data_IF_683739522884
#
_entry.id   IF_683739522884
#
_cell.length_a   1.000
_cell.length_b   1.000
_cell.length_c   1.000
_cell.angle_alpha   90.00
_cell.angle_beta   90.00
_cell.angle_gamma   90.00
#
_symmetry.space_group_name_H-M   'P 1'
#
loop_
_entity.id
_entity.type
_entity.pdbx_description
1 polymer ?
#
# COMPACT_ATOMS: atom_id res chain seq x y z
N UNK A 1 -30.07 28.54 -95.38
CA UNK A 1 -28.98 27.67 -95.15
C UNK A 1 -28.11 28.50 -94.62
N UNK A 2 -28.13 28.95 -93.11
CA UNK A 2 -27.27 30.19 -92.66
C UNK A 2 -26.07 29.93 -91.86
N UNK A 3 -25.14 30.77 -93.08
CA UNK A 3 -23.78 30.68 -92.39
C UNK A 3 -23.15 32.03 -91.22
N UNK A 4 -23.96 32.24 -90.75
CA UNK A 4 -23.85 32.89 -89.36
C UNK A 4 -24.71 32.61 -88.01
N UNK A 5 -24.28 31.33 -87.93
CA UNK A 5 -23.30 30.75 -86.62
C UNK A 5 -21.90 30.82 -86.94
N UNK A 6 -21.01 31.71 -87.17
CA UNK A 6 -20.68 32.51 -86.48
C UNK A 6 -20.15 32.16 -84.70
N UNK A 7 -18.42 32.11 -85.16
CA UNK A 7 -18.00 32.91 -83.89
C UNK A 7 -18.52 32.76 -82.53
N UNK A 8 -19.37 32.41 -81.78
CA UNK A 8 -19.76 32.33 -80.33
C UNK A 8 -18.54 30.91 -79.87
N UNK A 9 -18.63 29.46 -80.89
CA UNK A 9 -17.70 28.59 -80.64
C UNK A 9 -16.14 28.98 -80.15
N UNK A 10 -15.86 30.03 -81.07
CA UNK A 10 -14.32 30.39 -81.19
C UNK A 10 -14.18 31.31 -80.19
N UNK A 11 -14.71 32.16 -79.40
CA UNK A 11 -15.06 32.77 -78.40
C UNK A 11 -15.44 32.04 -76.96
N UNK A 12 -15.35 31.09 -77.32
CA UNK A 12 -15.85 30.42 -75.58
C UNK A 12 -15.07 29.57 -74.63
N UNK A 13 -13.70 29.81 -75.22
CA UNK A 13 -12.35 28.89 -74.31
C UNK A 13 -11.46 29.31 -74.83
N UNK A 14 -10.70 30.66 -75.50
CA UNK A 14 -9.66 31.19 -75.67
C UNK A 14 -9.46 31.51 -73.64
N UNK A 15 -8.03 30.67 -73.26
CA UNK A 15 -7.77 30.62 -72.37
C UNK A 15 -6.91 31.89 -71.72
N UNK A 16 -7.64 32.96 -71.24
CA UNK A 16 -7.23 34.21 -70.33
C UNK A 16 -6.54 33.92 -69.71
N UNK A 17 -5.34 34.89 -69.76
CA UNK A 17 -3.97 34.50 -69.28
C UNK A 17 -4.76 35.19 -67.68
N UNK A 18 -5.58 35.49 -67.07
CA UNK A 18 -6.11 35.35 -65.79
C UNK A 18 -6.02 33.69 -65.53
N UNK A 19 -4.68 33.30 -65.26
CA UNK A 19 -4.11 32.51 -64.32
C UNK A 19 -4.76 32.72 -63.07
N UNK A 20 -6.42 32.95 -62.56
CA UNK A 20 -6.30 32.57 -61.12
C UNK A 20 -5.13 31.81 -60.75
N UNK A 21 -3.94 31.90 -60.21
CA UNK A 21 -2.88 31.20 -59.72
C UNK A 21 -3.16 30.49 -58.23
N UNK A 22 -5.17 29.46 -58.56
CA UNK A 22 -4.78 28.42 -57.18
C UNK A 22 -3.32 28.42 -56.83
N UNK A 23 -3.15 29.02 -55.62
CA UNK A 23 -1.86 28.54 -54.86
C UNK A 23 -2.73 27.39 -53.96
N UNK A 24 -1.85 26.17 -54.73
CA UNK A 24 -2.10 25.00 -54.16
C UNK A 24 -1.34 25.17 -52.52
N UNK A 25 -2.12 25.78 -51.82
CA UNK A 25 -1.51 26.01 -50.57
C UNK A 25 -2.32 24.91 -50.07
N UNK A 26 -1.50 23.39 -50.31
CA UNK A 26 -1.90 22.07 -49.53
C UNK A 26 -1.97 22.17 -48.19
N UNK A 27 -3.21 22.14 -47.76
CA UNK A 27 -3.82 22.31 -46.50
C UNK A 27 -3.47 20.39 -45.89
N UNK A 28 -2.20 20.76 -45.51
CA UNK A 28 -1.37 19.70 -44.81
C UNK A 28 -2.16 19.47 -43.59
N UNK A 29 -2.92 18.47 -43.18
CA UNK A 29 -3.59 18.13 -41.75
C UNK A 29 -2.54 17.77 -41.02
N UNK A 30 -2.31 19.11 -40.26
CA UNK A 30 -1.43 19.33 -38.90
C UNK A 30 -2.11 18.27 -37.97
N UNK A 31 -2.07 17.15 -37.69
CA UNK A 31 -2.44 16.34 -36.90
C UNK A 31 -1.99 17.26 -35.23
N UNK A 32 -3.04 17.74 -35.32
CA UNK A 32 -2.88 19.40 -33.84
C UNK A 32 -3.33 18.20 -32.59
N UNK A 33 -2.09 18.39 -31.55
CA UNK A 33 -2.32 17.52 -29.84
C UNK A 33 -1.37 16.40 -30.37
N UNK A 34 -0.53 16.18 -31.48
CA UNK A 34 -0.19 14.70 -31.64
C UNK A 34 1.11 14.72 -30.52
N UNK A 35 0.66 13.51 -29.73
CA UNK A 35 1.35 13.25 -27.96
C UNK A 35 0.72 14.09 -26.93
N UNK A 36 -0.43 14.85 -27.00
CA UNK A 36 -1.11 15.27 -26.27
C UNK A 36 -1.89 14.21 -25.05
N UNK A 37 -1.77 14.56 -23.83
CA UNK A 37 -2.38 13.32 -22.83
C UNK A 37 -3.25 13.97 -22.25
N UNK A 38 -4.44 13.76 -22.30
CA UNK A 38 -5.78 14.59 -21.75
C UNK A 38 -5.24 14.33 -20.58
N UNK A 39 -4.90 15.11 -19.17
CA UNK A 39 -4.80 14.73 -17.55
C UNK A 39 -6.18 14.57 -17.11
N UNK A 40 -7.20 14.97 -17.58
CA UNK A 40 -8.58 14.68 -17.24
C UNK A 40 -9.04 13.60 -17.99
N UNK A 41 -9.65 12.24 -16.90
CA UNK A 41 -10.06 11.23 -16.94
C UNK A 41 -11.39 11.03 -18.11
N UNK A 42 -11.48 10.43 -18.61
CA UNK A 42 -12.71 10.54 -19.46
C UNK A 42 -13.98 9.26 -18.44
N UNK A 43 -14.96 10.16 -18.57
CA UNK A 43 -16.28 9.39 -17.52
C UNK A 43 -16.27 8.08 -17.99
N UNK A 44 -16.51 7.37 -17.15
CA UNK A 44 -16.06 5.46 -17.38
C UNK A 44 -16.32 4.79 -16.07
N UNK A 45 -16.74 3.75 -16.39
CA UNK A 45 -16.95 3.29 -14.14
C UNK A 45 -15.94 2.63 -14.23
N UNK A 46 -14.57 2.83 -14.75
CA UNK A 46 -13.50 1.89 -13.94
C UNK A 46 -12.56 3.59 -14.37
N UNK A 47 -11.68 4.08 -13.92
CA UNK A 47 -10.27 5.47 -14.26
C UNK A 47 -9.18 3.96 -14.82
N UNK A 48 -9.24 3.74 -15.53
CA UNK A 48 -7.87 2.85 -16.29
C UNK A 48 -7.11 4.21 -16.90
N UNK A 49 -6.17 4.41 -16.27
CA UNK A 49 -4.64 4.79 -16.61
C UNK A 49 -4.30 3.99 -17.73
N UNK A 50 -3.91 4.28 -18.93
CA UNK A 50 -3.44 3.85 -19.97
C UNK A 50 -2.22 3.31 -19.05
N UNK A 51 -1.57 4.07 -18.72
CA UNK A 51 -0.10 3.85 -18.21
C UNK A 51 0.28 2.93 -16.90
N UNK A 52 -1.28 2.72 -16.40
CA UNK A 52 -0.85 2.25 -14.80
C UNK A 52 -1.23 0.63 -15.08
N UNK A 53 0.20 0.05 -14.86
CA UNK A 53 0.00 -1.67 -14.87
C UNK A 53 -0.53 -2.16 -13.95
N UNK A 54 -0.15 -1.74 -12.77
CA UNK A 54 -1.28 -2.29 -11.73
C UNK A 54 -2.70 -1.88 -11.93
N UNK A 55 -3.36 -3.41 -11.47
CA UNK A 55 -4.62 -3.69 -11.13
C UNK A 55 -4.98 -2.82 -10.08
N UNK A 56 -5.76 -2.26 -9.41
CA UNK A 56 -6.87 -1.60 -8.49
C UNK A 56 -6.65 -2.43 -7.29
N UNK A 57 -6.31 -2.36 -6.01
CA UNK A 57 -6.30 -3.41 -4.98
C UNK A 57 -7.64 -4.02 -4.73
N UNK A 58 -8.11 -5.49 -5.38
CA UNK A 58 -9.86 -5.74 -5.01
C UNK A 58 -9.74 -6.00 -3.32
N UNK A 59 -11.31 -5.31 -3.07
CA UNK A 59 -11.49 -5.47 -1.53
C UNK A 59 -11.80 -6.86 -1.46
N UNK A 60 -11.09 -7.01 -0.42
CA UNK A 60 -10.42 -8.77 0.19
C UNK A 60 -12.28 -9.26 0.52
N UNK A 61 -12.14 -10.20 0.21
CA UNK A 61 -13.28 -11.20 0.44
C UNK A 61 -13.68 -11.27 1.84
N UNK A 62 -15.25 -11.16 2.14
CA UNK A 62 -16.01 -10.82 3.87
C UNK A 62 -15.83 -12.04 3.40
N UNK A 63 -15.09 -12.69 5.12
CA UNK A 63 -15.40 -13.46 5.85
C UNK A 63 -15.95 -13.30 7.20
N UNK A 64 -17.40 -13.47 7.42
CA UNK A 64 -17.50 -13.28 8.51
C UNK A 64 -17.31 -13.89 10.05
N UNK A 65 -17.07 -13.06 11.30
CA UNK A 65 -16.51 -14.17 12.35
C UNK A 65 -17.68 -14.45 12.82
N UNK A 66 -17.13 -15.80 13.38
CA UNK A 66 -18.23 -16.28 14.24
C UNK A 66 -17.79 -15.72 15.82
N UNK A 67 -18.95 -14.98 16.28
CA UNK A 67 -18.78 -14.27 17.28
C UNK A 67 -18.77 -15.74 18.62
N UNK A 68 -19.47 -16.88 18.59
CA UNK A 68 -19.74 -17.34 19.09
C UNK A 68 -19.32 -18.72 19.69
N UNK A 69 -17.47 -19.16 18.35
CA UNK A 69 -16.70 -20.14 19.20
C UNK A 69 -16.39 -20.29 20.27
N UNK A 70 -16.26 -21.57 20.54
CA UNK A 70 -15.86 -21.90 22.11
C UNK A 70 -15.22 -20.87 22.55
N UNK A 71 -13.43 -20.73 21.99
CA UNK A 71 -12.69 -20.03 22.25
C UNK A 71 -12.86 -18.71 22.56
N UNK A 72 -13.94 -18.06 22.08
CA UNK A 72 -14.27 -16.77 22.40
C UNK A 72 -15.95 -16.82 23.32
N UNK A 73 -16.78 -17.78 23.54
CA UNK A 73 -17.13 -17.99 24.06
C UNK A 73 -17.08 -18.46 26.24
N UNK A 74 -15.91 -19.34 25.97
CA UNK A 74 -15.37 -19.31 27.16
C UNK A 74 -14.35 -18.87 27.33
N UNK A 75 -13.42 -17.39 27.09
CA UNK A 75 -12.74 -16.73 27.36
C UNK A 75 -13.33 -16.38 28.68
N UNK A 76 -11.93 -16.37 29.53
CA UNK A 76 -11.67 -15.61 30.59
C UNK A 76 -12.89 -16.04 31.91
N UNK A 77 -13.37 -17.91 31.32
CA UNK A 77 -13.84 -18.03 32.50
C UNK A 77 -13.53 -18.57 33.78
N UNK A 78 -11.72 -18.55 33.50
CA UNK A 78 -11.36 -19.30 34.80
C UNK A 78 -10.35 -18.03 35.66
N UNK A 79 -10.76 -16.84 35.28
CA UNK A 79 -9.80 -15.69 35.82
C UNK A 79 -9.94 -15.26 37.22
N UNK A 80 -10.73 -15.88 37.81
CA UNK A 80 -10.84 -15.49 39.55
C UNK A 80 -11.36 -16.94 40.21
N UNK A 81 -10.31 -17.89 39.70
CA UNK A 81 -9.90 -19.36 40.22
C UNK A 81 -9.53 -19.22 41.67
N UNK A 82 -8.27 -18.00 41.83
CA UNK A 82 -7.83 -17.73 43.37
C UNK A 82 -8.53 -17.55 44.55
N UNK A 83 -9.58 -16.91 43.95
CA UNK A 83 -10.60 -16.27 45.01
C UNK A 83 -11.89 -17.39 45.10
N UNK A 84 -12.17 -17.86 44.05
CA UNK A 84 -13.25 -18.40 44.01
C UNK A 84 -13.07 -20.33 44.37
N UNK A 85 -11.94 -20.58 44.15
CA UNK A 85 -11.83 -21.77 44.00
C UNK A 85 -10.96 -21.66 45.50
N UNK A 86 -9.91 -23.31 45.74
CA UNK A 86 -9.01 -23.38 46.86
C UNK A 86 -8.10 -22.67 47.20
N UNK A 87 -7.40 -21.90 46.58
CA UNK A 87 -6.30 -21.14 46.22
C UNK A 87 -4.78 -21.74 45.88
N UNK A 88 -5.02 -22.60 45.78
CA UNK A 88 -3.95 -23.63 44.90
C UNK A 88 -3.46 -23.12 43.83
N UNK A 89 -3.58 -22.35 42.88
CA UNK A 89 -3.53 -22.37 41.31
C UNK A 89 -3.87 -20.62 41.83
N UNK A 90 -2.93 -19.88 40.94
CA UNK A 90 -2.97 -18.54 40.33
C UNK A 90 -3.35 -18.21 39.19
N UNK A 91 -3.80 -17.55 38.82
CA UNK A 91 -4.19 -16.86 37.11
C UNK A 91 -2.80 -16.94 36.65
N UNK A 92 -1.92 -16.42 36.84
CA UNK A 92 -0.31 -16.98 36.60
C UNK A 92 0.23 -17.78 35.90
N UNK A 93 -0.27 -19.03 36.98
CA UNK A 93 -0.04 -20.46 36.51
C UNK A 93 -0.72 -21.23 35.01
N UNK A 94 -2.16 -20.73 34.67
CA UNK A 94 -2.56 -20.83 33.85
C UNK A 94 -2.74 -20.42 32.61
N UNK A 95 -1.56 -18.95 32.64
CA UNK A 95 -1.30 -18.90 31.47
C UNK A 95 -1.00 -19.10 30.40
N UNK A 96 -1.40 -19.54 29.24
CA UNK A 96 -1.15 -20.21 27.90
C UNK A 96 -0.24 -19.50 27.46
N UNK A 97 0.66 -19.73 26.38
CA UNK A 97 1.11 -19.07 25.55
C UNK A 97 2.37 -18.14 25.67
N UNK A 98 2.28 -17.45 27.06
CA UNK A 98 3.11 -16.88 27.20
C UNK A 98 4.45 -17.55 27.94
N UNK A 99 5.77 -17.02 27.82
CA UNK A 99 7.18 -17.77 27.91
C UNK A 99 7.04 -17.46 29.68
N UNK A 100 7.36 -18.03 30.23
CA UNK A 100 7.82 -18.89 31.87
C UNK A 100 8.54 -17.73 32.15
N UNK A 101 9.14 -17.00 31.70
CA UNK A 101 9.64 -15.66 32.14
C UNK A 101 9.59 -14.31 32.17
N UNK A 102 7.86 -14.89 31.71
CA UNK A 102 7.03 -13.49 31.42
C UNK A 102 5.70 -13.10 32.12
N UNK A 103 5.30 -14.30 32.89
CA UNK A 103 4.29 -15.08 33.68
C UNK A 103 4.51 -14.35 34.98
N UNK A 104 3.17 -13.53 35.15
CA UNK A 104 3.06 -12.04 36.26
C UNK A 104 3.62 -11.16 36.08
N UNK A 105 5.04 -11.34 34.89
CA UNK A 105 5.55 -10.11 35.03
C UNK A 105 5.40 -8.62 34.23
N UNK A 106 5.42 -7.47 35.14
CA UNK A 106 4.55 -6.18 33.86
C UNK A 106 5.94 -5.54 34.44
N UNK A 107 6.24 -4.79 32.99
CA UNK A 107 7.63 -4.08 33.48
C UNK A 107 7.81 -3.40 32.00
N UNK A 108 8.73 -2.60 32.03
CA UNK A 108 9.03 -1.61 30.64
C UNK A 108 10.38 -3.31 29.59
N UNK A 109 10.32 -2.47 28.37
CA UNK A 109 11.10 -3.51 27.22
C UNK A 109 12.57 -3.74 28.04
N UNK A 110 13.01 -2.82 29.20
CA UNK A 110 14.44 -3.06 29.12
C UNK A 110 14.69 -3.76 30.39
N UNK A 111 13.59 -4.05 31.30
CA UNK A 111 13.31 -4.83 32.52
C UNK A 111 12.63 -5.84 31.93
N UNK A 112 12.20 -6.63 31.08
CA UNK A 112 11.40 -7.67 30.37
C UNK A 112 13.05 -8.26 29.33
N UNK A 113 13.85 -7.22 28.84
CA UNK A 113 15.38 -7.92 27.69
C UNK A 113 16.33 -8.29 29.17
N UNK A 114 16.49 -7.92 30.55
CA UNK A 114 17.09 -8.35 31.50
C UNK A 114 16.99 -9.51 31.69
N UNK A 115 15.43 -10.00 32.01
CA UNK A 115 14.90 -11.03 32.44
C UNK A 115 14.77 -11.86 31.29
N UNK A 116 14.85 -11.89 29.98
CA UNK A 116 14.91 -12.66 29.06
C UNK A 116 16.89 -13.41 28.78
N UNK A 117 17.69 -12.03 29.22
CA UNK A 117 18.68 -12.20 28.98
C UNK A 117 19.51 -13.67 29.64
N UNK A 118 18.92 -13.72 31.32
CA UNK A 118 19.12 -14.62 32.03
C UNK A 118 18.30 -16.37 31.75
N UNK A 119 17.63 -16.37 31.54
CA UNK A 119 17.00 -17.33 30.40
C UNK A 119 17.99 -18.02 29.48
N UNK A 120 17.85 -16.94 28.48
CA UNK A 120 18.63 -17.39 27.37
C UNK A 120 19.87 -17.45 27.41
N UNK A 121 20.55 -17.64 28.53
CA UNK A 121 22.11 -17.45 28.78
C UNK A 121 22.99 -18.56 28.16
N UNK A 122 22.43 -19.69 27.26
CA UNK A 122 22.74 -20.57 26.54
C UNK A 122 22.48 -20.39 25.30
N UNK A 123 22.38 -19.26 24.61
CA UNK A 123 22.38 -18.65 23.36
C UNK A 123 23.66 -18.21 22.98
N UNK A 124 24.29 -17.79 24.04
CA UNK A 124 25.99 -17.58 23.81
C UNK A 124 26.64 -18.25 23.06
N UNK A 125 26.45 -19.85 23.09
CA UNK A 125 26.71 -21.08 22.23
C UNK A 125 26.11 -21.15 21.11
N UNK A 126 24.66 -21.54 21.50
CA UNK A 126 23.64 -22.24 20.07
C UNK A 126 23.40 -20.83 19.41
N UNK A 127 23.15 -19.67 19.55
CA UNK A 127 22.75 -18.62 18.88
C UNK A 127 23.07 -17.25 18.94
N UNK A 128 24.68 -16.93 18.57
CA UNK A 128 25.40 -16.48 19.09
C UNK A 128 24.97 -14.90 18.50
N UNK A 129 24.50 -14.90 17.10
CA UNK A 129 23.70 -14.02 16.47
C UNK A 129 23.02 -13.14 17.24
N UNK A 130 21.29 -14.23 17.66
CA UNK A 130 20.22 -13.53 18.50
C UNK A 130 21.06 -12.76 19.67
N UNK A 131 21.82 -14.25 20.21
CA UNK A 131 22.27 -13.29 22.00
C UNK A 131 23.09 -11.84 21.77
N UNK A 132 23.63 -11.92 20.56
CA UNK A 132 24.40 -10.44 20.45
C UNK A 132 23.01 -9.51 19.91
N UNK A 133 22.23 -9.36 19.14
CA UNK A 133 20.99 -8.52 18.92
C UNK A 133 20.24 -8.17 20.29
N UNK A 134 20.18 -9.24 21.23
CA UNK A 134 19.81 -8.88 22.68
C UNK A 134 20.32 -8.12 23.54
N UNK A 135 21.91 -8.09 23.41
CA UNK A 135 22.82 -7.53 24.18
C UNK A 135 22.84 -6.21 23.77
N UNK A 136 22.84 -5.51 22.30
CA UNK A 136 22.87 -4.67 21.73
C UNK A 136 22.01 -3.54 21.85
N UNK A 137 20.40 -4.54 21.79
CA UNK A 137 19.36 -3.77 22.60
C UNK A 137 19.18 -3.32 23.99
N UNK A 138 19.45 -4.21 24.79
CA UNK A 138 19.57 -3.89 26.52
C UNK A 138 20.58 -2.73 26.26
N UNK A 139 21.80 -2.64 25.66
CA UNK A 139 22.87 -1.32 25.82
C UNK A 139 22.40 -0.24 25.22
N UNK A 140 21.76 -0.46 24.04
CA UNK A 140 20.59 0.75 23.66
C UNK A 140 19.93 1.27 24.69
N UNK A 141 18.36 0.27 25.10
CA UNK A 141 17.63 0.93 26.11
C UNK A 141 18.64 1.33 27.04
N UNK A 142 19.51 0.86 27.77
CA UNK A 142 20.11 1.39 28.78
C UNK A 142 20.53 3.05 28.46
N UNK A 143 21.46 3.39 27.63
CA UNK A 143 21.67 4.40 27.25
C UNK A 143 20.61 5.99 27.03
N UNK A 144 19.92 5.40 26.59
CA UNK A 144 18.08 6.05 26.39
C UNK A 144 17.80 6.60 27.99
N UNK A 145 17.47 5.10 28.57
CA UNK A 145 16.57 5.95 29.49
C UNK A 145 17.28 6.28 30.76
N UNK A 146 18.94 5.76 30.61
CA UNK A 146 19.86 6.42 31.91
C UNK A 146 20.40 7.91 31.16
N UNK A 147 20.84 8.11 30.16
CA UNK A 147 21.41 9.49 29.47
C UNK A 147 20.31 10.54 28.84
N UNK A 148 19.61 10.13 28.11
CA UNK A 148 18.57 10.42 27.10
C UNK A 148 17.56 11.01 27.65
N UNK A 149 17.05 9.85 28.56
CA UNK A 149 15.33 11.08 28.84
C UNK A 149 15.09 11.55 30.06
N UNK A 150 14.61 12.79 29.75
CA UNK A 150 14.61 13.81 30.73
C UNK A 150 13.89 13.48 31.83
N UNK A 151 13.90 13.58 32.81
CA UNK A 151 13.66 13.29 34.03
C UNK A 151 12.16 14.34 34.60
N UNK A 152 11.05 14.54 34.24
CA UNK A 152 9.87 15.59 34.64
C UNK A 152 10.08 15.55 36.31
#
# INVERSE_FOLDING_TARGET
>A
MSTLLHSALQRLVARTPIQMSVRFWERKKYIRRYGYENPLHPPGYLPRLPKEKTKPATVPIYAPKDAWCERRALFGQNDYIDILGSGDLKPIDIMKGVPSWLRGFQGNEFQMLLRKRHVVSHWRQTRPGDFHNLQKRIRFLYKVLNHRTRSQ
#
